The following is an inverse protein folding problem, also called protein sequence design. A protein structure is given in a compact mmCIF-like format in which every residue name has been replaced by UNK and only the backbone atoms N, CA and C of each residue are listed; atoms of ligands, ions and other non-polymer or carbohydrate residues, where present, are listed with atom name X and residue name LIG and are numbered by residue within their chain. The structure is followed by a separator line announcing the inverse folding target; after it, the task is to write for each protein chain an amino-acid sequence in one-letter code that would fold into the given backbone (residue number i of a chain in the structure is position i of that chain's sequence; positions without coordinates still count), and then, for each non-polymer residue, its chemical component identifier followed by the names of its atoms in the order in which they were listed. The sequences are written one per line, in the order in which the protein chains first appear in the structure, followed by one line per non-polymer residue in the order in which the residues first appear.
data_IF_351117183169
#
_entry.id   IF_351117183169
#
_cell.length_a   1.000
_cell.length_b   1.000
_cell.length_c   1.000
_cell.angle_alpha   90.00
_cell.angle_beta   90.00
_cell.angle_gamma   90.00
#
_symmetry.space_group_name_H-M   'P 1'
#
loop_
_entity.id
_entity.type
_entity.pdbx_description
1 polymer ?
#
# COMPACT_ATOMS: atom_id res chain seq x y z
N UNK A 1 25.65 9.54 14.29
CA UNK A 1 24.07 9.75 13.71
C UNK A 1 23.58 8.76 13.61
N UNK A 2 23.84 7.84 12.66
CA UNK A 2 23.01 7.00 12.21
C UNK A 2 22.49 6.09 12.84
N UNK A 3 23.51 5.48 14.04
CA UNK A 3 23.77 4.36 14.95
C UNK A 3 22.76 4.84 15.85
N UNK A 4 22.97 5.94 16.34
CA UNK A 4 22.10 6.63 17.16
C UNK A 4 20.31 6.45 16.86
N UNK A 5 20.50 7.27 15.07
CA UNK A 5 19.28 6.86 14.84
C UNK A 5 18.22 5.40 15.09
N UNK A 6 18.81 4.22 14.79
CA UNK A 6 18.63 3.07 14.46
C UNK A 6 18.52 3.04 16.07
N UNK A 7 18.95 3.13 17.24
CA UNK A 7 18.94 2.63 18.33
C UNK A 7 17.29 3.14 19.01
N UNK A 8 17.51 4.46 18.28
CA UNK A 8 16.16 4.78 18.69
C UNK A 8 15.11 4.58 18.53
N UNK A 9 15.27 4.52 16.74
CA UNK A 9 14.18 3.45 15.84
C UNK A 9 13.64 2.44 16.87
N UNK A 10 14.76 1.15 17.13
CA UNK A 10 14.55 0.29 17.92
C UNK A 10 14.21 0.31 19.14
N UNK A 11 14.38 1.09 20.24
CA UNK A 11 13.76 1.67 20.86
C UNK A 11 12.11 2.43 21.28
N UNK A 12 11.80 2.89 20.27
CA UNK A 12 10.31 3.41 20.00
C UNK A 12 9.44 2.10 19.33
N UNK A 13 10.37 1.84 18.83
CA UNK A 13 9.20 -0.24 18.46
C UNK A 13 9.08 -0.70 19.56
N UNK A 14 10.39 -0.89 20.50
CA UNK A 14 10.03 -2.15 22.06
C UNK A 14 8.88 -1.24 22.62
N UNK A 15 9.00 -0.16 22.85
CA UNK A 15 8.18 1.02 23.38
C UNK A 15 6.43 0.61 23.34
N UNK A 16 6.27 1.47 21.51
CA UNK A 16 5.39 0.91 21.23
C UNK A 16 4.26 -0.66 21.41
N UNK A 17 5.49 -1.55 21.33
CA UNK A 17 5.00 -2.71 21.27
C UNK A 17 4.54 -2.99 22.98
N UNK A 18 5.46 -2.14 24.16
CA UNK A 18 4.84 -2.52 25.06
C UNK A 18 3.50 -2.15 25.59
N UNK A 19 3.23 -1.32 25.24
CA UNK A 19 2.14 -0.20 25.23
C UNK A 19 0.68 -0.82 24.40
N UNK A 20 0.97 -1.48 23.23
CA UNK A 20 0.25 -2.02 22.62
C UNK A 20 0.02 -3.43 22.86
N UNK A 21 0.46 -4.52 23.03
CA UNK A 21 0.75 -5.65 23.49
C UNK A 21 0.26 -6.00 22.28
N UNK A 22 0.86 -5.79 20.77
CA UNK A 22 0.52 -5.71 19.18
C UNK A 22 1.52 -6.02 18.82
N UNK A 23 2.19 -6.35 17.66
CA UNK A 23 2.56 -6.47 16.44
C UNK A 23 2.05 -5.51 15.00
N UNK A 24 0.43 -5.11 15.21
CA UNK A 24 -0.63 -4.61 14.16
C UNK A 24 -0.72 -3.35 14.70
N UNK A 25 0.47 -2.60 15.65
CA UNK A 25 0.52 -1.05 15.69
C UNK A 25 0.85 -0.25 14.75
N UNK A 26 0.98 1.00 14.06
CA UNK A 26 1.24 1.56 13.22
C UNK A 26 2.69 1.82 13.05
N UNK A 27 3.22 2.14 14.23
CA UNK A 27 4.74 1.97 14.89
C UNK A 27 5.83 1.11 14.57
N UNK A 28 5.07 0.15 15.00
CA UNK A 28 5.36 -1.36 14.99
C UNK A 28 5.98 -1.70 13.34
N UNK A 29 4.43 -1.70 12.57
CA UNK A 29 4.47 -2.28 11.17
C UNK A 29 5.32 -1.48 10.04
N UNK A 30 5.45 -0.13 10.50
CA UNK A 30 6.24 0.98 9.73
C UNK A 30 7.89 0.71 10.01
N UNK A 31 8.08 0.46 11.39
CA UNK A 31 9.76 0.59 11.47
C UNK A 31 10.31 -0.72 11.37
N UNK A 32 9.60 -1.80 11.69
CA UNK A 32 9.57 -3.67 11.55
C UNK A 32 10.11 -3.48 10.09
N UNK A 33 9.21 -3.14 9.45
CA UNK A 33 9.34 -3.32 7.62
C UNK A 33 10.69 -2.18 7.03
N UNK A 34 10.95 -0.96 7.47
CA UNK A 34 11.85 -0.38 7.03
C UNK A 34 13.33 -0.98 8.00
N UNK A 35 13.44 -1.39 9.08
CA UNK A 35 14.40 -1.73 9.78
C UNK A 35 14.90 -3.33 9.00
N UNK A 36 13.79 -3.97 8.20
CA UNK A 36 14.35 -5.17 7.85
C UNK A 36 14.88 -4.92 6.18
N UNK A 37 14.08 -3.68 5.86
CA UNK A 37 14.75 -3.21 4.40
C UNK A 37 16.28 -2.70 4.97
N UNK A 38 16.92 -2.00 5.38
CA UNK A 38 17.97 -1.39 5.89
C UNK A 38 19.06 -2.30 6.14
N UNK A 39 18.78 -3.62 7.01
CA UNK A 39 19.41 -4.64 7.29
C UNK A 39 19.58 -5.56 6.42
N UNK A 40 18.88 -6.12 5.23
CA UNK A 40 19.02 -6.65 4.29
C UNK A 40 19.82 -6.17 3.35
N UNK A 41 19.43 -4.40 2.64
CA UNK A 41 20.85 -3.23 2.44
C UNK A 41 21.88 -3.68 2.47
N UNK A 42 22.18 -3.83 3.95
CA UNK A 42 23.39 -3.38 4.08
C UNK A 42 24.06 -4.33 4.45
N UNK A 43 23.97 -5.81 4.46
CA UNK A 43 24.32 -7.36 3.90
C UNK A 43 25.19 -7.16 2.91
N UNK A 44 24.75 -6.20 1.77
CA UNK A 44 25.57 -6.72 0.56
C UNK A 44 25.58 -7.50 -0.56
N UNK A 45 24.60 -8.22 -0.15
CA UNK A 45 24.54 -9.34 -0.94
C UNK A 45 24.45 -9.21 -2.13
N UNK A 46 24.72 -10.67 -3.24
CA UNK A 46 24.32 -10.47 -4.90
C UNK A 46 25.16 -9.45 -5.40
N UNK A 47 25.75 -9.15 -4.93
CA UNK A 47 26.67 -7.84 -5.84
C UNK A 47 25.69 -6.18 -5.77
N UNK A 48 25.04 -6.25 -4.90
CA UNK A 48 24.03 -5.05 -4.54
C UNK A 48 25.10 -4.41 -4.90
N UNK A 49 24.07 -3.06 -5.88
CA UNK A 49 24.77 -1.99 -6.31
C UNK A 49 24.89 -0.64 -5.29
N UNK A 50 25.94 -0.36 -4.74
CA UNK A 50 25.94 0.91 -4.14
C UNK A 50 25.24 2.42 -3.99
N UNK A 51 24.99 2.35 -2.55
CA UNK A 51 24.26 3.58 -2.55
C UNK A 51 24.62 4.69 -1.28
N UNK A 52 24.36 5.56 -1.04
CA UNK A 52 24.84 6.39 -0.65
C UNK A 52 23.70 6.35 1.01
N UNK A 53 25.54 6.76 2.02
CA UNK A 53 24.73 7.11 3.23
C UNK A 53 23.53 7.67 3.52
N UNK A 54 23.31 8.85 3.24
CA UNK A 54 22.12 9.81 3.31
C UNK A 54 21.34 9.21 3.07
N UNK A 55 20.99 8.59 1.82
CA UNK A 55 19.85 7.85 1.93
C UNK A 55 19.22 6.71 2.96
N UNK A 56 19.91 6.10 3.43
CA UNK A 56 19.91 5.99 4.80
C UNK A 56 19.34 6.47 5.85
N UNK A 57 20.19 7.70 6.39
CA UNK A 57 19.62 8.91 6.81
C UNK A 57 18.77 9.43 6.84
N UNK A 58 17.63 9.75 5.49
CA UNK A 58 16.73 10.44 4.87
C UNK A 58 15.87 8.97 5.47
N UNK A 59 15.81 7.55 5.47
CA UNK A 59 14.88 6.51 5.94
C UNK A 59 14.91 6.95 7.36
N UNK A 60 15.61 7.06 8.23
CA UNK A 60 15.98 6.77 9.48
C UNK A 60 15.39 8.39 10.04
N UNK A 61 15.29 9.23 9.43
CA UNK A 61 14.48 10.32 9.74
C UNK A 61 13.53 10.47 9.02
N UNK A 62 13.06 9.96 8.35
CA UNK A 62 11.46 9.92 8.28
C UNK A 62 10.41 8.46 9.13
N UNK A 63 11.34 7.59 9.43
CA UNK A 63 11.07 6.79 10.65
C UNK A 63 10.31 7.30 12.08
N UNK A 64 11.69 8.24 12.53
CA UNK A 64 11.55 9.03 13.74
C UNK A 64 10.28 9.82 13.79
N UNK A 65 10.12 10.59 12.51
CA UNK A 65 8.87 11.82 12.54
C UNK A 65 7.35 11.13 11.99
N UNK A 66 7.67 9.98 11.44
CA UNK A 66 6.82 8.68 11.71
C UNK A 66 5.74 8.58 12.78
N UNK A 67 7.09 8.34 13.97
CA UNK A 67 6.90 7.15 15.20
C UNK A 67 6.21 8.53 15.75
N UNK A 68 6.62 9.66 16.17
CA UNK A 68 6.59 11.04 16.85
C UNK A 68 5.34 11.59 16.24
N UNK A 69 5.09 11.68 14.71
CA UNK A 69 3.11 11.62 14.92
C UNK A 69 2.48 10.72 15.53
N UNK A 70 2.28 9.40 15.19
CA UNK A 70 1.38 8.43 15.91
C UNK A 70 1.68 8.73 17.61
N UNK A 71 2.65 8.84 18.02
CA UNK A 71 3.35 9.28 19.83
C UNK A 71 2.03 10.59 19.99
N UNK A 72 2.46 12.02 19.00
CA UNK A 72 1.69 12.71 19.21
C UNK A 72 -0.04 12.97 18.88
N UNK A 73 -0.53 12.02 18.20
CA UNK A 73 -1.49 11.58 17.97
C UNK A 73 -2.51 10.97 19.00
N UNK A 74 -1.74 10.29 20.01
CA UNK A 74 -1.82 9.66 20.96
C UNK A 74 -2.40 10.10 22.09
N UNK A 75 -1.55 11.48 22.52
CA UNK A 75 -1.63 12.16 23.60
C UNK A 75 -2.61 13.11 23.22
N UNK A 76 -2.81 13.58 22.01
CA UNK A 76 -4.30 14.57 21.94
C UNK A 76 -5.70 13.87 21.69
N UNK A 77 -5.29 12.31 21.26
CA UNK A 77 -6.68 11.48 21.32
C UNK A 77 -6.92 11.31 23.52
N UNK A 78 -5.90 11.06 23.79
CA UNK A 78 -6.18 10.52 24.73
C UNK A 78 -6.63 11.07 26.39
N UNK A 79 -5.91 13.10 26.11
CA UNK A 79 -6.89 13.82 26.70
C UNK A 79 -8.25 14.12 25.90
N UNK A 80 -8.56 14.04 24.79
CA UNK A 80 -9.84 13.65 24.45
C UNK A 80 -10.89 13.01 25.37
N UNK A 81 -10.27 11.88 24.82
CA UNK A 81 -10.76 10.44 25.61
C UNK A 81 -11.22 11.12 27.41
N UNK A 82 -10.28 11.23 28.32
CA UNK A 82 -10.63 11.94 29.80
C UNK A 82 -11.18 12.58 29.97
N UNK A 83 -11.61 13.62 28.99
CA UNK A 83 -12.75 14.13 28.89
C UNK A 83 -13.97 13.98 28.64
N UNK A 84 -14.05 12.76 28.24
CA UNK A 84 -15.09 12.09 28.01
C UNK A 84 -15.46 11.16 29.01
N UNK A 85 -16.46 11.35 29.80
CA UNK A 85 -17.11 10.05 30.61
C UNK A 85 -18.04 8.80 29.91
N UNK A 86 -17.09 8.48 29.05
CA UNK A 86 -17.86 7.64 27.91
C UNK A 86 -17.65 6.33 28.53
N UNK A 87 -18.05 5.65 28.95
CA UNK A 87 -18.42 3.77 28.60
C UNK A 87 -17.92 3.51 27.01
N UNK A 88 -16.85 2.64 27.03
CA UNK A 88 -16.37 2.08 25.67
C UNK A 88 -17.52 1.12 24.95
N UNK A 89 -18.61 2.04 24.40
CA UNK A 89 -19.58 1.11 23.88
C UNK A 89 -19.27 0.32 22.61
N UNK A 90 -19.03 -0.99 22.10
CA UNK A 90 -18.53 -1.56 21.54
C UNK A 90 -19.65 -1.36 19.96
N UNK A 91 -19.40 -0.44 18.96
CA UNK A 91 -20.43 -0.37 17.46
C UNK A 91 -20.07 -1.46 17.06
N UNK A 92 -20.72 -2.44 17.14
CA UNK A 92 -20.92 -4.25 16.59
C UNK A 92 -21.18 -3.90 15.06
N UNK A 93 -21.97 -2.76 14.26
CA UNK A 93 -22.35 -2.75 13.21
C UNK A 93 -21.92 -1.97 12.59
N UNK A 94 -21.22 -2.35 11.15
CA UNK A 94 -21.02 -1.42 10.44
C UNK A 94 -21.79 -0.57 9.51
N UNK A 95 -22.31 0.79 9.60
CA UNK A 95 -23.29 1.58 8.46
C UNK A 95 -22.68 1.42 7.48
N UNK A 96 -23.10 0.77 6.34
CA UNK A 96 -22.46 0.48 4.87
C UNK A 96 -23.94 1.17 3.70
N UNK A 97 -23.28 1.66 2.93
CA UNK A 97 -23.99 1.58 1.76
C UNK A 97 -24.03 0.41 0.64
N UNK A 98 -25.17 0.05 1.36
CA UNK A 98 -25.24 -1.51 1.01
C UNK A 98 -25.27 -1.46 -0.88
N UNK A 99 -26.34 -0.08 -1.19
CA UNK A 99 -26.35 -0.07 -2.67
C UNK A 99 -25.23 0.24 -3.82
N UNK A 100 -24.32 0.95 -3.16
CA UNK A 100 -23.22 1.36 -3.67
C UNK A 100 -22.29 0.21 -3.47
N UNK A 101 -22.26 -0.55 -2.48
CA UNK A 101 -21.23 -1.33 -2.17
C UNK A 101 -21.56 -2.87 -2.94
N UNK A 102 -22.67 -2.65 -3.40
CA UNK A 102 -22.96 -4.28 -4.20
C UNK A 102 -23.33 -3.62 -5.97
N UNK A 103 -23.11 -2.47 -6.04
CA UNK A 103 -22.93 -1.86 -7.41
C UNK A 103 -21.28 -2.38 -7.74
N UNK A 104 -20.57 -1.52 -6.93
CA UNK A 104 -18.73 -1.49 -6.88
C UNK A 104 -18.35 -3.31 -6.75
N UNK A 105 -19.13 -3.99 -5.92
CA UNK A 105 -18.88 -5.27 -6.54
C UNK A 105 -19.17 -5.95 -7.86
N UNK A 106 -20.55 -5.95 -8.55
CA UNK A 106 -21.06 -6.03 -9.81
C UNK A 106 -19.57 -5.39 -10.64
N UNK A 107 -19.62 -4.17 -11.02
CA UNK A 107 -18.28 -3.82 -11.34
C UNK A 107 -17.07 -4.37 -11.37
N UNK A 108 -16.32 -4.13 -10.18
CA UNK A 108 -15.24 -5.05 -10.02
C UNK A 108 -15.15 -6.59 -10.52
N UNK A 109 -16.35 -7.45 -10.03
CA UNK A 109 -16.28 -8.36 -10.92
C UNK A 109 -16.29 -8.41 -12.47
N UNK A 110 -17.34 -8.19 -13.02
CA UNK A 110 -17.28 -7.98 -14.35
C UNK A 110 -15.99 -7.25 -14.59
N UNK A 111 -14.99 -6.68 -14.30
CA UNK A 111 -13.47 -6.40 -14.66
C UNK A 111 -13.04 -7.14 -14.53
N UNK A 112 -12.85 -7.81 -13.73
CA UNK A 112 -11.84 -8.78 -12.87
C UNK A 112 -12.11 -10.14 -14.17
N UNK A 113 -13.14 -10.42 -14.51
CA UNK A 113 -13.73 -11.47 -15.25
C UNK A 113 -13.33 -11.07 -16.86
N UNK A 114 -13.01 -10.06 -17.43
CA UNK A 114 -13.02 -9.77 -18.39
C UNK A 114 -11.36 -9.40 -18.36
N UNK A 115 -10.42 -9.11 -17.40
CA UNK A 115 -8.99 -9.16 -17.56
C UNK A 115 -8.76 -11.01 -17.32
N UNK A 116 -9.36 -11.61 -16.75
CA UNK A 116 -8.56 -13.12 -16.82
C UNK A 116 -9.56 -13.63 -18.31
N UNK A 117 -10.05 -13.80 -18.74
CA UNK A 117 -10.47 -13.93 -19.71
C UNK A 117 -9.10 -13.57 -21.22
N UNK A 118 -8.69 -12.07 -20.97
CA UNK A 118 -7.98 -11.49 -22.18
C UNK A 118 -6.49 -12.62 -21.78
N UNK A 119 -6.40 -12.28 -20.50
CA UNK A 119 -5.03 -13.21 -19.89
C UNK A 119 -4.75 -14.34 -20.07
N UNK A 120 -5.92 -15.53 -19.93
CA UNK A 120 -6.36 -17.02 -21.09
C UNK A 120 -6.22 -16.81 -22.08
N UNK A 121 -6.76 -15.92 -22.84
CA UNK A 121 -6.55 -16.26 -24.07
C UNK A 121 -4.83 -15.74 -24.54
N UNK A 122 -4.39 -14.98 -24.37
CA UNK A 122 -2.42 -14.43 -24.24
C UNK A 122 -1.99 -15.82 -23.49
N UNK A 123 -2.12 -16.32 -22.31
CA UNK A 123 -1.39 -17.53 -22.23
C UNK A 123 -1.56 -18.81 -22.97
N UNK A 124 -3.13 -19.03 -23.19
CA UNK A 124 -3.22 -19.96 -23.96
C UNK A 124 -2.47 -20.27 -25.46
N UNK A 125 -2.31 -18.91 -25.87
CA UNK A 125 -1.92 -18.51 -27.48
C UNK A 125 -0.43 -18.94 -27.08
N UNK A 126 0.13 -19.33 -26.08
CA UNK A 126 1.69 -19.61 -25.75
C UNK A 126 2.60 -18.68 -25.38
N UNK A 127 1.74 -17.46 -24.51
CA UNK A 127 2.42 -16.35 -24.37
C UNK A 127 3.17 -16.59 -22.97
N UNK A 128 3.90 -15.72 -21.89
CA UNK A 128 4.82 -16.15 -20.88
C UNK A 128 4.21 -14.80 -20.06
N UNK A 129 3.88 -15.52 -18.46
CA UNK A 129 3.30 -14.93 -17.64
C UNK A 129 4.62 -13.99 -17.34
N UNK A 130 5.97 -13.74 -18.04
CA UNK A 130 6.31 -12.16 -17.62
C UNK A 130 5.88 -11.07 -18.93
N UNK A 131 5.64 -11.97 -20.11
CA UNK A 131 5.39 -10.77 -20.95
C UNK A 131 4.04 -10.23 -20.58
N UNK A 132 2.94 -10.93 -19.91
CA UNK A 132 1.46 -10.73 -19.64
C UNK A 132 1.86 -9.48 -18.53
N UNK A 133 2.67 -9.40 -17.79
CA UNK A 133 2.70 -8.64 -16.98
C UNK A 133 3.69 -7.32 -17.84
N UNK A 134 4.40 -7.09 -18.78
CA UNK A 134 4.89 -6.53 -19.43
C UNK A 134 3.73 -6.08 -19.91
N UNK A 135 2.86 -6.36 -20.55
CA UNK A 135 1.72 -5.78 -21.25
C UNK A 135 0.35 -4.83 -20.54
N UNK A 136 0.60 -5.57 -19.14
CA UNK A 136 -0.29 -4.73 -18.27
C UNK A 136 0.17 -3.88 -17.82
N UNK A 137 1.20 -3.34 -17.79
CA UNK A 137 2.18 -2.54 -17.15
C UNK A 137 2.28 -1.20 -17.37
N UNK A 138 2.39 -1.63 -19.11
CA UNK A 138 3.34 -1.08 -20.23
C UNK A 138 4.72 -1.34 -20.33
N UNK A 139 5.62 -1.63 -19.82
CA UNK A 139 6.91 -2.34 -19.94
C UNK A 139 7.38 -2.11 -21.14
N UNK A 140 9.06 -2.10 -20.97
CA UNK A 140 9.43 -2.17 -22.81
C UNK A 140 8.83 -2.26 -24.06
N UNK A 141 8.03 -0.97 -23.77
CA UNK A 141 7.21 -0.78 -25.59
C UNK A 141 6.38 -2.17 -26.03
N UNK A 142 5.77 -2.96 -24.70
CA UNK A 142 4.98 -3.53 -24.82
C UNK A 142 3.55 -3.21 -25.17
N UNK A 143 2.84 -3.78 -26.57
CA UNK A 143 1.88 -3.78 -26.90
C UNK A 143 0.27 -3.95 -25.39
N UNK A 144 -0.53 -2.87 -25.28
CA UNK A 144 -1.38 -3.46 -24.08
C UNK A 144 -2.48 -4.52 -24.54
N UNK A 145 -2.34 -5.41 -23.93
CA UNK A 145 -2.87 -6.81 -23.29
C UNK A 145 -4.57 -6.58 -23.62
N UNK A 146 -5.00 -5.23 -23.12
CA UNK A 146 -6.39 -4.80 -23.56
C UNK A 146 -6.33 -3.32 -24.48
N UNK A 147 -6.69 -3.37 -25.67
CA UNK A 147 -6.71 -2.71 -26.62
C UNK A 147 -8.07 -1.85 -26.89
N UNK A 148 -9.31 -2.50 -26.09
CA UNK A 148 -10.65 -1.51 -25.99
C UNK A 148 -10.45 -0.54 -24.80
N UNK A 149 -10.73 0.81 -25.18
CA UNK A 149 -10.75 1.86 -24.24
C UNK A 149 -11.49 1.59 -23.12
N UNK A 150 -12.61 1.71 -22.94
CA UNK A 150 -13.97 0.69 -21.80
C UNK A 150 -13.20 0.54 -21.32
N UNK A 151 -12.92 -1.31 -21.53
CA UNK A 151 -12.21 -2.24 -20.99
C UNK A 151 -11.30 -1.86 -20.45
N UNK A 152 -10.35 -1.00 -20.72
CA UNK A 152 -8.68 -0.59 -20.27
C UNK A 152 -9.49 0.38 -18.90
N UNK A 153 -10.28 1.19 -18.89
CA UNK A 153 -10.89 2.11 -17.75
C UNK A 153 -11.11 1.48 -16.73
N UNK A 154 -12.23 0.46 -17.22
CA UNK A 154 -13.02 -0.07 -16.22
C UNK A 154 -11.92 -1.08 -15.70
N UNK A 155 -10.87 -2.03 -15.85
CA UNK A 155 -9.96 -2.57 -15.44
C UNK A 155 -8.52 -1.62 -14.76
N UNK A 156 -8.20 -0.86 -14.97
CA UNK A 156 -7.09 -0.14 -14.39
C UNK A 156 -7.94 1.02 -13.29
N UNK A 157 -8.80 1.85 -13.31
CA UNK A 157 -9.60 2.59 -12.94
C UNK A 157 -10.48 2.57 -11.88
N UNK A 158 -11.40 1.53 -12.34
CA UNK A 158 -12.18 1.15 -11.25
C UNK A 158 -11.97 -0.15 -10.71
N UNK A 159 -11.58 -1.51 -11.43
CA UNK A 159 -11.67 -2.56 -10.67
C UNK A 159 -10.76 -3.15 -9.88
N UNK A 160 -9.44 -2.00 -10.50
CA UNK A 160 -8.17 -2.69 -9.38
C UNK A 160 -8.43 -1.79 -7.81
N UNK A 161 -8.51 -0.67 -7.98
CA UNK A 161 -9.16 0.47 -6.70
C UNK A 161 -10.17 -0.24 -5.93
N UNK A 162 -11.38 -0.52 -7.16
CA UNK A 162 -12.56 -0.87 -6.21
C UNK A 162 -12.00 -2.38 -5.26
N UNK A 163 -11.48 -3.36 -6.27
CA UNK A 163 -11.15 -4.35 -5.09
C UNK A 163 -10.24 -3.84 -3.88
N UNK A 164 -9.29 -3.52 -4.29
CA UNK A 164 -8.24 -2.79 -2.90
C UNK A 164 -8.91 -2.17 -2.07
N UNK A 165 -10.52 -1.44 -2.41
CA UNK A 165 -11.31 -0.85 -0.94
C UNK A 165 -12.26 -2.07 -1.04
N UNK A 166 -12.66 -3.17 -1.23
CA UNK A 166 -13.47 -4.19 -0.77
C UNK A 166 -12.96 -4.93 -0.27
N UNK A 167 -11.42 -5.49 -0.13
CA UNK A 167 -11.16 -6.15 0.83
C UNK A 167 -11.33 -5.88 2.02
N UNK A 168 -10.85 -5.07 2.68
CA UNK A 168 -11.19 -4.14 4.19
C UNK A 168 -12.42 -4.73 4.16
N UNK A 169 -13.78 -4.55 3.40
CA UNK A 169 -14.61 -5.02 4.08
C UNK A 169 -15.58 -6.42 3.93
N UNK A 170 -14.69 -7.25 3.28
CA UNK A 170 -14.68 -8.68 3.42
C UNK A 170 -14.07 -9.16 4.19
N UNK A 171 -12.74 -8.63 4.62
CA UNK A 171 -12.64 -9.16 6.18
C UNK A 171 -13.29 -9.27 7.32
N UNK A 172 -14.06 -7.60 7.49
CA UNK A 172 -14.76 -7.22 8.62
C UNK A 172 -16.20 -8.10 8.45
N UNK A 173 -16.56 -8.33 7.63
CA UNK A 173 -17.74 -9.42 7.34
C UNK A 173 -17.62 -10.93 8.23
N UNK A 174 -16.03 -11.30 7.23
CA UNK A 174 -15.83 -12.69 6.97
C UNK A 174 -15.55 -12.74 8.77
N UNK A 175 -14.85 -11.97 9.57
CA UNK A 175 -14.45 -11.87 11.13
C UNK A 175 -15.91 -11.90 12.02
N UNK A 176 -16.66 -11.26 11.43
CA UNK A 176 -18.04 -10.54 12.09
C UNK A 176 -19.00 -12.15 11.40
N UNK A 177 -19.30 -13.23 11.01
CA UNK A 177 -19.67 -14.01 10.03
C UNK A 177 -20.91 -12.77 9.49
N UNK A 178 -20.94 -11.84 9.15
CA UNK A 178 -21.97 -11.28 8.28
C UNK A 178 -21.49 -11.35 7.02
N UNK A 179 -22.49 -11.73 6.01
CA UNK A 179 -22.58 -11.58 5.05
C UNK A 179 -21.32 -11.87 3.90
N UNK A 180 -20.89 -13.20 4.63
CA UNK A 180 -20.20 -14.23 4.30
C UNK A 180 -20.34 -14.57 2.58
N UNK A 181 -20.81 -15.04 1.83
CA UNK A 181 -21.10 -15.09 0.82
C UNK A 181 -20.82 -13.66 -0.48
N UNK A 182 -20.88 -12.54 0.56
CA UNK A 182 -20.62 -11.42 -0.14
C UNK A 182 -18.53 -11.33 0.50
N UNK A 183 -18.63 -11.71 1.04
CA UNK A 183 -16.41 -12.15 1.20
C UNK A 183 -16.23 -13.04 0.36
N UNK A 184 -16.86 -13.91 0.09
CA UNK A 184 -16.25 -15.22 -0.44
C UNK A 184 -16.19 -14.45 -1.78
N UNK A 185 -17.11 -13.61 -2.56
CA UNK A 185 -17.21 -13.17 -4.15
C UNK A 185 -15.77 -12.24 -3.89
N UNK A 186 -15.68 -11.06 -3.16
CA UNK A 186 -14.46 -10.81 -2.79
C UNK A 186 -13.04 -11.44 -2.93
N UNK A 187 -13.23 -12.09 -2.12
CA UNK A 187 -12.14 -13.24 -2.10
C UNK A 187 -11.92 -13.99 -3.49
N UNK A 188 -12.70 -14.58 -4.12
CA UNK A 188 -12.42 -15.15 -5.15
C UNK A 188 -11.90 -13.76 -5.92
N UNK A 189 -12.74 -12.71 -6.52
CA UNK A 189 -11.68 -11.84 -7.97
C UNK A 189 -10.81 -11.13 -7.15
N UNK A 190 -10.05 -11.42 -5.68
CA UNK A 190 -8.49 -11.13 -5.78
C UNK A 190 -7.90 -12.61 -6.39
N UNK A 191 -8.30 -13.51 -5.93
CA UNK A 191 -7.77 -14.32 -7.26
C UNK A 191 -7.76 -14.45 -8.31
N UNK A 192 -8.80 -14.03 -8.97
CA UNK A 192 -9.00 -13.99 -10.31
C UNK A 192 -8.09 -12.03 -10.95
N UNK A 193 -8.37 -11.57 -9.99
CA UNK A 193 -6.55 -10.81 -10.47
C UNK A 193 -5.52 -10.88 -10.32
N UNK A 194 -4.97 -11.66 -9.37
CA UNK A 194 -4.03 -12.45 -9.14
C UNK A 194 -3.49 -13.18 -10.49
N UNK A 195 -4.63 -13.93 -10.74
CA UNK A 195 -3.93 -14.81 -11.94
C UNK A 195 -3.88 -14.07 -13.26
N UNK A 196 -5.30 -13.34 -13.61
CA UNK A 196 -4.56 -12.33 -14.77
C UNK A 196 -3.69 -11.40 -14.54
N UNK A 197 -3.27 -10.89 -13.82
CA UNK A 197 -1.86 -9.65 -13.63
C UNK A 197 -0.78 -10.43 -13.20
N UNK A 198 -0.35 -11.60 -12.98
CA UNK A 198 0.69 -11.93 -11.92
C UNK A 198 1.28 -11.44 -10.78
N UNK A 199 0.20 -10.04 -10.27
CA UNK A 199 0.47 -9.13 -9.20
C UNK A 199 0.05 -9.97 -7.75
N UNK A 200 1.48 -10.18 -6.95
CA UNK A 200 1.77 -10.44 -5.50
C UNK A 200 1.09 -9.72 -4.19
N UNK A 201 0.76 -8.62 -4.52
CA UNK A 201 0.90 -7.55 -3.55
C UNK A 201 -0.69 -7.73 -2.53
N UNK A 202 -1.39 -7.74 -3.34
CA UNK A 202 -2.80 -7.58 -2.79
C UNK A 202 -3.02 -8.97 -1.78
N UNK A 203 -1.96 -9.80 -2.59
CA UNK A 203 -2.27 -11.28 -1.30
C UNK A 203 -1.54 -11.01 -0.27
N UNK A 204 -0.23 -10.19 -0.29
CA UNK A 204 0.24 -9.97 0.75
C UNK A 204 -0.32 -8.60 1.65
N UNK A 205 -1.16 -8.11 1.40
CA UNK A 205 -2.09 -7.13 2.25
C UNK A 205 -3.08 -7.95 2.81
N UNK A 206 -3.95 -8.82 1.96
CA UNK A 206 -4.83 -9.56 2.72
C UNK A 206 -4.38 -10.14 3.81
N UNK A 207 -3.18 -11.56 3.67
CA UNK A 207 -2.89 -12.20 4.48
C UNK A 207 -2.74 -11.62 5.95
N UNK A 208 -2.42 -10.08 6.02
CA UNK A 208 -1.40 -9.31 7.05
C UNK A 208 -3.39 -8.69 7.62
N UNK A 209 -3.95 -8.19 6.33
CA UNK A 209 -5.24 -7.52 7.27
C UNK A 209 -5.92 -8.70 8.07
N UNK A 210 -6.08 -9.76 7.49
CA UNK A 210 -6.78 -10.95 7.86
C UNK A 210 -6.18 -11.44 9.46
N UNK A 211 -5.02 -11.48 9.62
CA UNK A 211 -4.70 -11.58 11.03
C UNK A 211 -4.93 -10.06 11.95
N UNK A 212 -4.58 -9.16 11.48
CA UNK A 212 -5.28 -7.60 11.88
C UNK A 212 -6.67 -8.11 12.34
N UNK A 213 -7.35 -8.31 11.71
CA UNK A 213 -9.02 -8.85 12.21
C UNK A 213 -9.07 -9.77 12.86
N UNK A 214 -8.21 -11.04 13.09
CA UNK A 214 -8.43 -11.75 14.33
C UNK A 214 -7.83 -11.22 15.73
N UNK A 215 -7.27 -10.07 15.31
CA UNK A 215 -6.21 -9.57 16.59
C UNK A 215 -7.55 -8.56 16.64
N UNK A 216 -8.07 -7.91 16.32
CA UNK A 216 -9.43 -7.42 16.36
C UNK A 216 -10.14 -7.78 17.28
N UNK A 217 -10.73 -8.71 16.79
CA UNK A 217 -11.89 -9.10 17.42
C UNK A 217 -12.29 -9.51 18.88
N UNK A 218 -10.92 -9.70 19.70
CA UNK A 218 -10.79 -9.59 21.35
C UNK A 218 -11.97 -10.60 21.74
N UNK A 219 -13.22 -10.85 21.48
CA UNK A 219 -14.36 -12.48 21.30
C UNK A 219 -13.74 -13.75 21.17
N UNK A 220 -13.95 -14.59 21.89
CA UNK A 220 -13.73 -16.13 21.60
C UNK A 220 -14.31 -15.74 20.09
N UNK A 221 -13.14 -15.97 18.92
CA UNK A 221 -13.26 -16.10 17.45
C UNK A 221 -13.58 -17.84 17.41
N UNK A 222 -14.55 -17.75 16.91
CA UNK A 222 -14.97 -19.52 16.70
C UNK A 222 -13.57 -20.45 15.97
N UNK A 223 -13.42 -21.83 16.41
CA UNK A 223 -12.83 -22.07 16.03
C UNK A 223 -12.57 -22.43 13.79
N UNK A 224 -13.55 -22.75 13.82
CA UNK A 224 -13.86 -22.51 11.77
C UNK A 224 -13.88 -21.06 11.51
N UNK A 225 -14.11 -20.24 11.81
CA UNK A 225 -13.17 -18.67 11.50
C UNK A 225 -11.78 -18.39 11.22
N UNK A 226 -11.59 -19.15 12.53
CA UNK A 226 -9.51 -19.38 12.60
C UNK A 226 -9.48 -20.28 11.42
N UNK A 227 -9.49 -20.77 11.52
CA UNK A 227 -9.16 -22.25 10.62
C UNK A 227 -9.18 -21.59 9.06
N UNK A 228 -10.48 -21.03 8.44
CA UNK A 228 -10.55 -20.69 7.52
C UNK A 228 -9.46 -19.11 7.46
N UNK A 229 -9.53 -18.56 8.00
CA UNK A 229 -8.11 -17.80 8.09
C UNK A 229 -7.11 -18.21 8.13
N UNK A 230 -6.63 -18.94 8.81
CA UNK A 230 -4.92 -19.66 8.71
C UNK A 230 -4.91 -20.45 7.05
N UNK A 231 -6.15 -21.63 6.22
CA UNK A 231 -6.24 -22.03 5.29
C UNK A 231 -5.97 -21.28 4.13
N UNK A 232 -6.91 -19.88 4.22
CA UNK A 232 -6.59 -19.06 3.11
C UNK A 232 -5.47 -18.44 3.07
N UNK A 233 -4.56 -18.09 4.72
CA UNK A 233 -3.17 -17.15 4.50
C UNK A 233 -2.45 -18.29 3.48
N UNK A 234 -2.43 -19.51 4.21
CA UNK A 234 -1.76 -20.49 3.66
C UNK A 234 -1.32 -20.69 1.96
N UNK A 235 -2.79 -20.95 1.38
CA UNK A 235 -3.07 -20.69 0.07
C UNK A 235 -2.71 -19.45 -0.49
N UNK A 236 -2.85 -18.70 -0.05
CA UNK A 236 -2.48 -17.19 -0.83
C UNK A 236 -0.77 -16.97 -0.31
N UNK A 237 -0.21 -17.77 0.14
CA UNK A 237 1.38 -17.97 0.28
C UNK A 237 1.94 -18.65 -0.74
N UNK A 238 1.22 -20.12 -0.60
CA UNK A 238 1.63 -20.47 -1.89
C UNK A 238 1.28 -20.16 -3.34
N UNK A 239 0.18 -19.71 -3.37
CA UNK A 239 0.48 -18.45 -4.93
C UNK A 239 1.17 -17.69 -5.10
N UNK A 240 1.79 -16.92 -4.03
CA UNK A 240 2.73 -15.93 -3.93
C UNK A 240 4.34 -16.57 -4.26
N UNK A 241 4.08 -17.79 -3.99
CA UNK A 241 6.06 -19.19 -4.17
C UNK A 241 5.48 -18.95 -5.76
N UNK A 242 4.09 -20.15 -6.01
CA UNK A 242 4.39 -20.10 -7.89
C UNK A 242 4.12 -19.22 -8.68
N UNK A 243 3.44 -18.16 -8.28
CA UNK A 243 3.92 -16.98 -9.32
C UNK A 243 5.00 -16.45 -9.28
N UNK A 244 5.69 -16.34 -8.16
CA UNK A 244 7.23 -15.87 -8.18
C UNK A 244 8.21 -16.70 -9.07
N UNK A 245 8.14 -18.30 -8.98
CA UNK A 245 8.79 -18.87 -9.84
C UNK A 245 8.48 -19.07 -11.42
N UNK A 246 6.85 -18.85 -11.64
CA UNK A 246 6.55 -18.80 -13.23
C UNK A 246 7.17 -18.01 -13.57
N UNK A 247 7.43 -16.50 -13.10
CA UNK A 247 7.77 -15.35 -13.38
C UNK A 247 9.14 -15.21 -13.26
N UNK A 248 10.36 -15.60 -12.32
CA UNK A 248 11.49 -15.49 -13.04
C UNK A 248 12.83 -17.04 -12.83
N UNK A 249 13.87 -16.77 -12.92
CA UNK A 249 14.24 -17.96 -12.43
C UNK A 249 15.07 -17.82 -11.74
N UNK A 250 15.04 -16.92 -10.46
CA UNK A 250 16.02 -16.71 -9.48
C UNK A 250 15.27 -17.14 -8.55
N UNK A 251 15.62 -17.86 -7.54
CA UNK A 251 15.27 -18.60 -6.48
C UNK A 251 14.30 -17.58 -5.91
N UNK A 252 13.49 -18.30 -4.83
CA UNK A 252 12.40 -17.06 -3.87
C UNK A 252 13.46 -16.30 -2.44
N UNK A 253 14.45 -17.22 -2.17
CA UNK A 253 15.63 -16.52 -1.65
C UNK A 253 16.16 -14.97 -2.28
N UNK A 254 16.07 -15.51 -3.20
CA UNK A 254 17.06 -14.32 -3.97
C UNK A 254 16.08 -13.06 -4.78
N UNK A 255 14.49 -13.27 -4.83
CA UNK A 255 13.33 -12.57 -5.38
C UNK A 255 12.99 -11.97 -3.56
N UNK A 256 12.96 -12.28 -2.80
CA UNK A 256 12.83 -11.47 -1.42
C UNK A 256 13.87 -10.74 -1.17
N UNK A 257 14.78 -10.95 -0.96
CA UNK A 257 16.31 -10.39 -0.86
C UNK A 257 16.03 -9.12 -1.87
N UNK A 258 16.36 -9.34 -3.19
CA UNK A 258 15.86 -7.84 -3.77
C UNK A 258 14.91 -7.55 -3.88
N UNK A 259 13.58 -7.66 -3.54
CA UNK A 259 12.53 -6.80 -3.17
C UNK A 259 12.61 -6.02 -1.95
N UNK A 260 13.37 -6.38 -1.13
CA UNK A 260 13.68 -5.41 0.26
C UNK A 260 15.12 -4.95 0.56
N UNK A 261 16.27 -5.41 -0.26
CA UNK A 261 17.32 -4.64 -0.36
C UNK A 261 17.76 -3.68 -1.43
N UNK A 262 16.59 -3.95 -2.57
CA UNK A 262 16.74 -2.81 -3.57
C UNK A 262 16.22 -1.50 -3.59
N UNK A 263 15.55 -1.33 -2.48
CA UNK A 263 14.60 0.21 -2.43
C UNK A 263 15.72 1.06 -1.88
N UNK A 264 16.64 0.71 -1.07
CA UNK A 264 17.63 1.70 -0.54
C UNK A 264 18.83 2.06 -1.91
N UNK A 265 18.75 1.26 -2.98
CA UNK A 265 19.59 1.77 -4.30
C UNK A 265 18.84 2.74 -4.75
N UNK A 266 17.32 2.48 -4.87
CA UNK A 266 16.57 2.88 -5.31
C UNK A 266 16.28 4.30 -5.61
N UNK A 267 15.96 4.56 -3.95
CA UNK A 267 15.72 5.54 -3.21
C UNK A 267 17.23 6.77 -3.83
N UNK A 268 18.11 6.10 -3.50
CA UNK A 268 19.68 6.84 -3.58
C UNK A 268 19.51 7.40 -5.21
N UNK A 269 19.50 6.33 -5.77
CA UNK A 269 19.48 6.69 -7.57
C UNK A 269 18.65 7.94 -7.51
N UNK A 270 17.53 7.54 -7.27
CA UNK A 270 16.45 9.17 -7.60
C UNK A 270 16.68 10.15 -6.38
N UNK A 271 17.18 10.72 -5.09
CA UNK A 271 17.50 11.36 -4.42
C UNK A 271 18.64 11.91 -5.28
N UNK A 272 19.73 11.29 -5.82
CA UNK A 272 20.80 12.29 -6.72
C UNK A 272 20.16 13.05 -7.80
N UNK A 273 19.13 12.47 -8.58
CA UNK A 273 18.42 12.97 -9.70
C UNK A 273 17.89 14.37 -9.08
N UNK A 274 17.20 14.28 -8.03
CA UNK A 274 16.23 15.47 -7.42
C UNK A 274 17.30 16.34 -7.15
N UNK A 275 18.69 15.95 -6.69
CA UNK A 275 19.57 16.77 -6.35
C UNK A 275 20.34 17.62 -7.50
N UNK A 276 20.66 16.60 -8.47
CA UNK A 276 21.18 17.25 -9.57
C UNK A 276 20.45 17.87 -10.67
N UNK A 277 19.18 17.78 -10.52
CA UNK A 277 18.19 18.44 -11.47
C UNK A 277 17.22 19.53 -11.05
N UNK A 278 17.86 19.91 -9.76
CA UNK A 278 17.01 20.78 -8.67
C UNK A 278 15.42 20.53 -8.89
N UNK A 279 14.77 19.30 -8.88
CA UNK A 279 14.02 19.12 -8.44
C UNK A 279 12.84 19.21 -7.45
N UNK A 280 11.97 20.42 -7.62
CA UNK A 280 11.04 20.84 -6.74
C UNK A 280 9.28 20.57 -7.01
N UNK A 281 8.74 19.82 -6.23
CA UNK A 281 7.51 19.37 -6.41
C UNK A 281 6.19 20.27 -5.43
N UNK A 282 7.08 21.19 -4.52
CA UNK A 282 5.80 21.97 -3.66
C UNK A 282 5.37 21.03 -3.13
N UNK A 283 5.30 20.27 -2.47
CA UNK A 283 4.39 19.92 -1.70
C UNK A 283 2.47 19.15 -2.26
N UNK A 284 3.22 19.52 -3.87
CA UNK A 284 2.54 18.96 -4.42
C UNK A 284 2.23 17.67 -5.61
N UNK A 285 3.60 17.02 -4.86
CA UNK A 285 4.22 15.52 -4.95
C UNK A 285 3.19 14.61 -3.75
N UNK A 286 2.91 15.51 -2.61
CA UNK A 286 2.81 14.45 -1.50
C UNK A 286 0.98 14.56 -1.44
N UNK A 287 0.36 15.67 -2.40
CA UNK A 287 -1.27 15.14 -2.65
C UNK A 287 -1.70 15.09 -4.05
N UNK A 288 -0.43 13.95 -4.54
CA UNK A 288 -0.51 14.06 -5.83
C UNK A 288 -1.91 13.57 -6.94
N UNK A 289 -2.51 12.62 -6.32
CA UNK A 289 -3.96 12.42 -7.09
C UNK A 289 -4.82 13.85 -7.89
N UNK A 290 -4.95 14.50 -6.69
CA UNK A 290 -5.32 16.20 -6.92
C UNK A 290 -4.75 16.76 -7.78
N UNK A 291 -3.44 16.63 -8.09
CA UNK A 291 -2.56 17.48 -8.79
C UNK A 291 -2.43 17.20 -10.34
N UNK A 292 -2.71 15.59 -10.33
CA UNK A 292 -2.96 14.60 -11.51
C UNK A 292 -4.33 15.24 -11.96
N UNK A 293 -5.25 14.92 -11.47
CA UNK A 293 -6.35 15.49 -12.00
C UNK A 293 -6.83 16.93 -12.48
N UNK A 294 -5.99 17.93 -11.60
CA UNK A 294 -5.88 19.28 -12.07
C UNK A 294 -5.02 19.12 -13.40
N UNK A 295 -3.66 19.16 -13.60
CA UNK A 295 -3.22 18.85 -14.72
C UNK A 295 -3.89 17.87 -16.25
N UNK A 296 -4.68 17.00 -16.04
CA UNK A 296 -5.71 16.44 -17.05
C UNK A 296 -6.49 17.64 -17.01
N UNK A 297 -7.54 18.27 -16.21
CA UNK A 297 -8.56 19.06 -16.44
C UNK A 297 -7.94 20.50 -17.60
N UNK A 298 -6.63 20.87 -17.00
CA UNK A 298 -5.72 22.00 -18.19
C UNK A 298 -5.91 21.51 -18.78
N UNK A 299 -5.16 20.32 -19.41
CA UNK A 299 -5.04 19.67 -20.68
C UNK A 299 -5.93 19.57 -21.66
N UNK A 300 -6.84 18.45 -21.18
CA UNK A 300 -8.59 18.98 -21.91
C UNK A 300 -9.34 20.44 -21.94
N UNK A 301 -8.51 21.48 -21.22
CA UNK A 301 -9.06 22.90 -21.55
C UNK A 301 -8.45 23.72 -22.41
N UNK A 302 -6.92 22.75 -22.82
CA UNK A 302 -6.09 23.72 -23.89
C UNK A 302 -5.46 24.62 -23.00
N UNK A 303 -5.08 24.41 -21.85
CA UNK A 303 -4.58 25.21 -20.75
C UNK A 303 -3.48 24.55 -19.96
N UNK A 304 -2.64 24.15 -20.90
CA UNK A 304 -1.50 23.06 -20.01
C UNK A 304 -0.62 24.08 -19.27
N UNK A 305 -0.24 23.24 -18.45
CA UNK A 305 0.70 24.21 -16.89
C UNK A 305 1.86 23.37 -16.92
N UNK A 306 2.85 24.20 -16.94
CA UNK A 306 4.47 23.54 -16.68
C UNK A 306 4.37 23.09 -15.59
N UNK A 307 4.27 23.70 -14.46
CA UNK A 307 4.02 23.08 -12.87
C UNK A 307 3.88 22.08 -12.72
N UNK A 308 2.24 21.43 -12.90
CA UNK A 308 1.38 20.64 -12.78
C UNK A 308 2.19 19.34 -13.97
N UNK A 309 2.63 19.94 -14.91
CA UNK A 309 3.28 18.43 -15.79
C UNK A 309 4.59 18.09 -15.24
N UNK A 310 5.37 19.19 -14.85
CA UNK A 310 6.80 18.29 -14.28
C UNK A 310 6.53 17.82 -12.83
N UNK A 311 5.35 18.12 -11.62
CA UNK A 311 5.09 17.37 -10.76
C UNK A 311 4.63 15.90 -11.44
N UNK A 312 3.81 16.05 -12.48
CA UNK A 312 3.03 14.49 -13.02
C UNK A 312 4.41 13.78 -13.05
N UNK A 313 5.16 14.45 -14.05
CA UNK A 313 6.37 13.74 -15.09
C UNK A 313 7.33 13.28 -13.49
N UNK A 314 7.64 13.88 -12.35
CA UNK A 314 8.91 13.41 -11.30
C UNK A 314 7.54 12.47 -10.34
N UNK A 315 6.07 12.18 -10.27
CA UNK A 315 5.90 11.42 -9.27
C UNK A 315 6.10 9.85 -10.42
N UNK A 316 5.84 10.41 -11.59
CA UNK A 316 6.28 8.99 -12.78
C UNK A 316 7.59 8.21 -12.76
N UNK A 317 8.34 9.35 -12.82
CA UNK A 317 10.13 8.76 -13.08
C UNK A 317 10.24 7.29 -11.99
N UNK A 318 10.05 6.98 -10.97
CA UNK A 318 10.22 5.96 -9.94
C UNK A 318 9.58 4.74 -10.91
N UNK A 319 8.38 4.90 -11.59
CA UNK A 319 8.19 3.90 -12.42
C UNK A 319 7.74 3.57 -13.86
N UNK A 320 8.41 4.47 -14.39
CA UNK A 320 8.76 4.98 -16.09
C UNK A 320 10.32 4.32 -16.08
N UNK A 321 11.16 4.77 -15.22
CA UNK A 321 12.57 4.38 -15.58
C UNK A 321 13.12 3.26 -14.81
N UNK A 322 13.89 2.15 -15.62
CA UNK A 322 13.96 1.20 -15.10
C UNK A 322 15.89 1.04 -14.42
N UNK A 323 16.21 1.30 -12.92
CA UNK A 323 17.64 1.23 -12.55
C UNK A 323 18.13 -0.21 -12.16
N UNK A 324 19.26 -0.24 -12.73
CA UNK A 324 20.01 -1.54 -12.32
C UNK A 324 20.32 -1.39 -10.88
N UNK A 325 19.98 -2.55 -10.16
CA UNK A 325 19.99 -2.61 -8.89
C UNK A 325 20.86 -3.43 -8.19
N UNK A 326 20.91 -4.33 -9.15
CA UNK A 326 22.01 -5.99 -9.59
C UNK A 326 22.76 -5.61 -10.97
N UNK A 327 23.93 -6.69 -11.06
CA UNK A 327 24.58 -6.50 -12.21
C UNK A 327 23.57 -7.18 -13.31
N UNK A 328 22.41 -8.27 -13.41
CA UNK A 328 21.89 -8.99 -14.04
C UNK A 328 20.30 -8.37 -13.80
N UNK A 329 19.70 -7.32 -13.02
CA UNK A 329 18.75 -7.34 -12.46
C UNK A 329 18.14 -5.50 -12.30
N UNK A 330 17.42 -4.67 -13.16
CA UNK A 330 17.08 -3.52 -13.23
C UNK A 330 15.43 -3.84 -12.45
N UNK A 331 15.04 -2.73 -11.64
CA UNK A 331 14.23 -2.91 -10.54
C UNK A 331 13.54 -1.33 -11.13
N UNK A 332 12.01 -1.16 -11.95
CA UNK A 332 11.24 0.46 -11.64
C UNK A 332 10.12 0.53 -10.61
N UNK A 333 10.06 0.54 -9.86
CA UNK A 333 9.53 0.24 -8.62
C UNK A 333 10.30 0.49 -6.73
N UNK A 334 9.53 -0.01 -6.11
CA UNK A 334 10.47 0.65 -4.89
C UNK A 334 11.35 1.38 -4.42
N UNK A 335 11.33 2.87 -5.03
CA UNK A 335 11.59 4.18 -4.72
C UNK A 335 11.36 4.59 -2.99
N UNK A 336 10.63 3.82 -2.11
CA UNK A 336 9.69 3.88 -1.00
C UNK A 336 9.33 5.62 -1.41
N UNK A 337 8.48 5.58 -0.06
CA UNK A 337 7.49 6.63 0.35
C UNK A 337 8.54 8.06 0.44
N UNK A 338 9.67 7.93 0.74
CA UNK A 338 10.82 9.07 1.00
C UNK A 338 11.08 9.62 -0.04
N UNK A 339 11.39 8.85 -0.97
CA UNK A 339 11.52 9.53 -2.26
C UNK A 339 10.55 11.03 -2.73
N UNK A 340 9.42 10.35 -2.55
CA UNK A 340 8.51 11.48 -2.74
C UNK A 340 7.99 12.32 -1.93
N UNK A 341 8.61 12.07 -0.78
CA UNK A 341 8.79 13.87 0.27
C UNK A 341 10.32 14.20 0.35
N UNK A 342 10.93 13.36 -0.44
CA UNK A 342 12.17 14.70 -0.32
C UNK A 342 12.52 15.16 -1.75
N UNK A 343 11.49 15.20 -2.80
CA UNK A 343 11.93 15.78 -3.66
C UNK A 343 10.83 17.06 -3.36
N UNK A 344 9.92 16.82 -2.50
CA UNK A 344 8.71 18.28 -2.66
C UNK A 344 10.20 19.33 -1.57
N UNK A 345 10.65 18.71 -0.12
CA UNK A 345 11.25 19.73 0.54
C UNK A 345 12.79 19.26 1.39
N UNK A 346 13.28 18.50 0.49
CA UNK A 346 14.44 17.34 0.83
C UNK A 346 14.15 16.57 2.09
N UNK A 347 15.12 17.00 3.05
CA UNK A 347 15.03 16.39 4.31
C UNK A 347 13.66 17.08 5.18
N UNK A 348 13.61 17.84 5.54
CA UNK A 348 12.22 19.02 5.97
C UNK A 348 11.30 18.18 5.13
N UNK A 349 10.93 18.45 4.08
CA UNK A 349 10.10 17.41 3.38
C UNK A 349 9.81 16.11 3.83
N UNK A 350 10.29 15.12 4.25
CA UNK A 350 10.53 13.71 4.32
C UNK A 350 10.08 14.14 6.14
N UNK A 351 10.74 14.84 7.17
CA UNK A 351 10.33 14.73 8.23
C UNK A 351 9.07 15.47 8.55
N UNK A 352 8.84 16.33 7.56
CA UNK A 352 7.28 17.25 7.73
C UNK A 352 5.69 16.02 7.82
N UNK A 353 6.34 15.24 6.28
CA UNK A 353 5.39 14.63 5.69
C UNK A 353 5.00 13.11 6.45
N UNK A 354 6.03 12.79 6.85
CA UNK A 354 6.56 11.54 7.59
C UNK A 354 5.72 11.30 8.89
N UNK A 355 6.01 13.01 9.62
CA UNK A 355 5.05 12.99 10.81
C UNK A 355 3.72 13.01 10.50
N UNK A 356 2.89 14.01 9.27
CA UNK A 356 1.34 13.79 8.97
C UNK A 356 0.85 12.50 8.68
N UNK A 357 1.71 11.35 8.00
CA UNK A 357 1.41 10.00 7.58
C UNK A 357 1.52 9.74 8.61
N UNK A 358 2.67 9.78 9.64
CA UNK A 358 2.62 8.70 11.28
C UNK A 358 0.73 9.51 11.90
N UNK A 359 0.66 10.62 11.91
CA UNK A 359 -0.43 11.50 12.48
C UNK A 359 -1.85 10.63 12.36
N UNK A 360 -1.74 10.29 10.71
CA UNK A 360 -3.34 10.17 10.02
C UNK A 360 -3.39 8.41 10.59
N UNK A 361 -2.39 7.88 10.60
CA UNK A 361 -2.20 6.37 10.80
C UNK A 361 -2.39 6.03 12.29
N UNK A 362 -1.93 6.74 13.05
CA UNK A 362 -1.76 6.90 14.55
C UNK A 362 -3.68 7.22 15.02
N UNK A 363 -3.93 8.24 14.62
CA UNK A 363 -5.55 8.84 14.49
C UNK A 363 -6.11 7.75 14.35
N UNK A 364 -6.48 6.85 12.84
CA UNK A 364 -7.63 5.70 12.55
C UNK A 364 -7.05 4.73 13.45
N UNK A 365 -5.47 4.35 13.91
CA UNK A 365 -5.55 3.24 14.65
C UNK A 365 -6.09 3.49 16.09
N UNK A 366 -6.18 4.17 16.82
CA UNK A 366 -6.41 4.78 18.06
C UNK A 366 -8.74 4.42 17.50
N UNK A 367 -9.21 5.62 16.63
CA UNK A 367 -10.12 5.34 16.98
C UNK A 367 -10.95 4.09 15.98
N UNK A 368 -9.83 3.25 15.71
CA UNK A 368 -10.07 1.44 15.78
C UNK A 368 -10.01 0.76 17.12
N UNK A 369 -8.38 0.98 17.62
CA UNK A 369 -8.31 -0.20 18.55
C UNK A 369 -8.61 0.07 19.93
N UNK A 370 -8.60 1.43 20.31
CA UNK A 370 -8.90 1.99 21.48
C UNK A 370 -10.52 2.28 21.40
N UNK A 371 -11.19 3.09 20.91
CA UNK A 371 -13.00 3.89 20.78
C UNK A 371 -13.35 2.43 19.92
N UNK A 372 -13.08 1.39 19.57
CA UNK A 372 -13.65 0.28 19.00
C UNK A 372 -15.04 0.86 17.93
N UNK A 373 -14.44 1.67 16.69
CA UNK A 373 -15.28 2.21 16.26
C UNK A 373 -14.95 1.43 15.06
N UNK A 374 -16.21 0.77 14.68
CA UNK A 374 -15.92 -0.53 13.54
C UNK A 374 -15.70 0.41 12.34
N UNK A 375 -16.24 1.52 11.55
CA UNK A 375 -15.96 2.18 10.78
C UNK A 375 -14.08 2.38 10.15
N UNK A 376 -13.46 3.05 11.15
CA UNK A 376 -12.62 3.18 11.80
C UNK A 376 -11.33 1.93 11.51
N UNK A 377 -12.01 0.50 11.78
CA UNK A 377 -11.12 -0.65 11.22
C UNK A 377 -10.83 -0.51 10.17
N UNK A 378 -12.30 -0.58 9.03
CA UNK A 378 -11.99 -0.56 7.75
C UNK A 378 -11.03 0.07 7.43
N UNK A 379 -10.95 1.52 7.86
CA UNK A 379 -9.98 2.49 7.25
C UNK A 379 -8.73 1.89 7.78
N UNK A 380 -8.15 1.65 9.08
CA UNK A 380 -7.46 1.20 9.41
C UNK A 380 -6.63 -0.02 8.44
N UNK A 381 -7.68 -1.40 7.89
CA UNK A 381 -7.07 -2.01 7.31
C UNK A 381 -6.76 -1.09 5.67
N UNK A 382 -7.42 -0.61 5.59
CA UNK A 382 -7.35 0.31 3.94
C UNK A 382 -5.77 1.09 4.56
N UNK A 383 -5.56 1.05 5.31
CA UNK A 383 -4.02 1.62 5.88
C UNK A 383 -2.89 1.38 6.46
N UNK A 384 -3.48 -0.02 6.31
CA UNK A 384 -2.50 -1.01 6.36
C UNK A 384 -1.06 -1.48 5.49
N UNK A 385 -1.97 -0.98 3.94
CA UNK A 385 -2.02 -1.58 3.07
C UNK A 385 -1.21 0.07 2.81
N UNK A 386 -1.43 1.05 3.04
CA UNK A 386 -0.36 2.03 2.71
C UNK A 386 0.87 2.13 3.48
N UNK A 387 0.86 1.53 4.82
CA UNK A 387 2.29 1.19 5.48
C UNK A 387 3.21 0.28 5.15
N UNK A 388 2.21 -0.91 4.41
CA UNK A 388 2.92 -2.15 3.88
C UNK A 388 3.38 -1.82 2.38
N UNK A 389 2.79 -0.99 1.45
CA UNK A 389 3.40 -0.66 0.06
C UNK A 389 3.91 0.84 0.81
N UNK A 390 4.75 1.37 1.52
CA UNK A 390 5.17 2.47 1.49
C UNK A 390 6.76 2.47 1.11
N UNK A 391 7.32 1.20 1.24
CA UNK A 391 8.19 0.27 0.35
C UNK A 391 8.91 0.46 -0.79
N UNK A 392 7.34 0.11 -1.10
CA UNK A 392 7.17 0.75 -3.22
C UNK A 392 7.39 1.58 -3.54
N UNK A 393 6.09 2.53 -2.86
CA UNK A 393 5.86 4.18 -2.91
C UNK A 393 4.86 4.98 -1.72
N UNK A 394 4.97 5.92 -2.62
CA UNK A 394 3.88 6.97 -1.81
C UNK A 394 2.57 6.39 -2.05
N UNK A 395 1.73 5.73 -1.37
CA UNK A 395 0.34 4.83 -2.32
C UNK A 395 -0.66 5.94 -1.94
N UNK A 396 -0.72 7.00 -1.11
CA UNK A 396 -1.36 7.89 -0.95
C UNK A 396 -1.53 8.83 -1.56
N UNK A 397 -0.41 9.19 -2.31
CA UNK A 397 -0.10 9.70 -3.64
C UNK A 397 -0.37 9.00 -4.90
N UNK A 398 -0.66 7.94 -4.72
CA UNK A 398 -1.00 6.94 -5.76
C UNK A 398 -2.60 7.02 -6.70
N UNK A 399 -2.78 7.47 -8.05
CA UNK A 399 -4.39 7.62 -8.00
C UNK A 399 -5.16 6.43 -8.12
N UNK A 400 -4.72 5.31 -8.05
CA UNK A 400 -5.53 3.93 -7.90
C UNK A 400 -5.95 3.97 -6.33
N UNK A 401 -4.74 4.02 -5.40
CA UNK A 401 -5.19 3.92 -3.98
C UNK A 401 -6.34 5.14 -3.46
N UNK A 402 -5.92 6.27 -4.03
CA UNK A 402 -7.15 7.37 -3.98
C UNK A 402 -8.36 7.03 -4.40
N UNK A 403 -8.69 6.41 -5.52
CA UNK A 403 -9.94 5.80 -5.38
C UNK A 403 -10.27 4.56 -4.84
N UNK A 404 -9.45 3.91 -4.29
CA UNK A 404 -9.75 3.18 -3.16
C UNK A 404 -10.33 3.90 -1.69
N UNK A 405 -9.89 5.19 -1.47
CA UNK A 405 -10.18 5.87 -0.67
C UNK A 405 -11.30 6.32 -0.47
N UNK A 406 -11.62 6.81 -1.91
CA UNK A 406 -12.96 7.50 -2.41
C UNK A 406 -14.23 6.22 -2.09
N UNK A 407 -13.97 5.41 -2.58
CA UNK A 407 -15.04 4.33 -2.88
C UNK A 407 -14.99 3.74 -1.38
N UNK A 408 -14.05 3.39 -0.70
CA UNK A 408 -14.47 3.15 0.38
C UNK A 408 -15.24 4.74 1.48
N UNK A 409 -15.23 5.59 1.50
CA UNK A 409 -15.89 6.45 2.05
C UNK A 409 -17.27 6.59 1.32
N UNK A 410 -17.45 6.32 0.12
CA UNK A 410 -18.41 6.18 -0.82
C UNK A 410 -19.71 4.70 -0.16
N UNK A 411 -18.93 3.77 0.02
CA UNK A 411 -19.65 2.97 0.70
C UNK A 411 -20.14 3.00 2.39
N UNK A 412 -19.98 3.30 2.78
CA UNK A 412 -19.45 4.30 4.55
C UNK A 412 -20.92 5.17 4.69
N UNK A 413 -21.69 4.73 5.47
CA UNK A 413 -22.51 5.89 5.50
C UNK A 413 -22.46 6.51 7.10
N UNK A 414 -22.52 7.94 6.52
CA UNK A 414 -22.58 8.87 7.97
C UNK A 414 -23.83 7.84 8.83
N UNK A 415 -23.63 8.14 10.29
CA UNK A 415 -24.49 8.23 11.16
C UNK A 415 -25.44 9.65 11.03
N UNK A 416 -26.82 9.73 10.92
CA UNK A 416 -27.40 11.30 10.62
C UNK A 416 -27.57 11.37 12.35
N UNK A 417 -26.47 12.49 12.58
CA UNK A 417 -26.96 12.55 13.43
C UNK A 417 -27.96 13.44 14.25
#
# INVERSE_FOLDING_TARGET
MLTIGIILIIFMTIFDYYIHKTVFSPVFMFNSLFLLIISLSSMRLYNLREYSIKSIEVIVLGMIFFSLGVFCTRIVSHKFLKNQNNVINYDDNLNVNWTFLKILLIVVTTGNVFSIIFSLKFLLGGGSYLELRNMILGYNGAEPLITNPLVNILTRYISGPGLTALIPFSIFFLIRKKNIKFSLIILLNLVLATLSSGGRILLVYTIIQLFIGLSYSKKNIPKKIKKVVIISSIIFFISIIVLSNIRSSNSIYRAFYAYFSGPVVLLSTWMTDVDTYNIHSHGLGFIYPITYLLNSFCNLMGIPNSMLANVVMWQGMPQNDWVGVFPDQSMNAFSTLFYFFYKDFREFGVACFSFLFGSICGFIYFKAFIERKSKYLVYYLLGVQAIIGSFIIWQLGSTAFFLSIVFTILSLKSKKS
#
